data_IF_707849077780
#
_entry.id   IF_707849077780
#
_cell.length_a   1.000
_cell.length_b   1.000
_cell.length_c   1.000
_cell.angle_alpha   90.00
_cell.angle_beta   90.00
_cell.angle_gamma   90.00
#
_symmetry.space_group_name_H-M   'P 1'
#
loop_
_entity.id
_entity.type
_entity.pdbx_description
1 polymer ?
#
# COMPACT_ATOMS: atom_id res chain seq x y z
N UNK A 1 -35.75 -17.37 -36.51
CA UNK A 1 -34.85 -16.87 -35.77
C UNK A 1 -33.64 -16.67 -35.20
N UNK A 2 -33.07 -15.80 -36.15
CA UNK A 2 -31.50 -15.52 -36.64
C UNK A 2 -31.27 -14.26 -35.69
N UNK A 3 -30.22 -14.68 -34.68
CA UNK A 3 -29.97 -14.27 -34.04
C UNK A 3 -28.58 -12.77 -34.68
N UNK A 4 -28.98 -11.74 -34.97
CA UNK A 4 -27.56 -11.03 -35.85
C UNK A 4 -26.38 -10.41 -34.51
N UNK A 5 -25.47 -11.26 -33.84
CA UNK A 5 -24.77 -10.51 -32.97
C UNK A 5 -23.48 -9.32 -34.05
N UNK A 6 -23.75 -8.19 -33.49
CA UNK A 6 -23.65 -6.70 -33.85
C UNK A 6 -22.20 -7.00 -33.19
N UNK A 7 -20.83 -7.37 -33.12
CA UNK A 7 -19.26 -7.04 -32.36
C UNK A 7 -19.80 -5.56 -32.92
N UNK A 8 -19.90 -4.27 -31.83
CA UNK A 8 -19.38 -2.98 -31.77
C UNK A 8 -17.97 -3.10 -31.22
N UNK A 9 -17.42 -2.68 -32.26
CA UNK A 9 -15.99 -2.62 -31.78
C UNK A 9 -15.20 -2.47 -30.12
N UNK A 10 -14.65 -3.38 -29.77
CA UNK A 10 -13.79 -3.20 -28.55
C UNK A 10 -12.48 -2.03 -28.75
N UNK A 11 -12.91 -0.68 -28.88
CA UNK A 11 -12.05 0.19 -28.53
C UNK A 11 -10.69 -0.76 -27.70
N UNK A 12 -9.25 -0.67 -28.01
CA UNK A 12 -8.62 -1.44 -27.50
C UNK A 12 -7.89 -0.60 -26.80
N UNK A 13 -8.63 -0.24 -25.15
CA UNK A 13 -7.99 0.31 -24.11
C UNK A 13 -6.59 -0.56 -24.02
N UNK A 14 -5.42 0.13 -24.37
CA UNK A 14 -3.74 -0.47 -24.33
C UNK A 14 -3.61 -1.04 -23.18
N UNK A 15 -3.86 -2.05 -23.26
CA UNK A 15 -3.17 -3.48 -22.53
C UNK A 15 -2.11 -2.91 -21.93
N UNK A 16 -1.39 -1.49 -21.16
CA UNK A 16 -0.95 -1.65 -20.46
C UNK A 16 0.12 -2.75 -20.16
N UNK A 17 1.13 -2.90 -20.41
CA UNK A 17 1.84 -3.98 -20.08
C UNK A 17 1.63 -4.76 -18.23
N UNK A 18 1.19 -5.36 -17.48
CA UNK A 18 0.55 -6.07 -16.74
C UNK A 18 1.80 -6.57 -15.75
N UNK A 19 3.37 -5.35 -15.65
CA UNK A 19 3.40 -5.23 -14.77
C UNK A 19 2.93 -5.48 -13.92
N UNK A 20 2.79 -6.17 -12.72
CA UNK A 20 1.84 -6.49 -11.45
C UNK A 20 2.41 -5.59 -10.57
N UNK A 21 3.26 -4.23 -10.90
CA UNK A 21 4.11 -4.06 -9.78
C UNK A 21 3.06 -2.94 -8.93
N UNK A 22 3.17 -3.18 -7.74
CA UNK A 22 2.55 -2.80 -6.55
C UNK A 22 2.87 -0.96 -6.79
N UNK A 23 1.97 -0.26 -6.65
CA UNK A 23 1.91 1.31 -7.07
C UNK A 23 2.66 1.72 -5.98
N UNK A 24 3.91 1.47 -5.35
CA UNK A 24 4.84 1.38 -4.38
C UNK A 24 5.74 3.03 -4.73
N UNK A 25 5.19 3.43 -5.99
CA UNK A 25 5.44 4.88 -6.65
C UNK A 25 4.66 5.95 -5.76
N UNK A 26 3.46 5.38 -5.22
CA UNK A 26 2.71 6.29 -4.85
C UNK A 26 2.20 6.81 -3.28
N UNK A 27 3.35 5.48 -2.28
CA UNK A 27 4.03 5.63 -1.47
C UNK A 27 4.99 6.57 -0.89
N UNK A 28 4.70 7.83 0.12
CA UNK A 28 5.75 8.43 0.83
C UNK A 28 6.88 7.94 1.33
N UNK A 29 8.01 8.54 1.24
CA UNK A 29 9.29 8.18 1.99
C UNK A 29 8.97 7.30 3.26
N UNK A 30 8.22 7.47 3.95
CA UNK A 30 8.28 7.09 5.33
C UNK A 30 7.17 5.85 5.01
N UNK A 31 6.15 5.74 4.74
CA UNK A 31 5.29 4.33 4.53
C UNK A 31 5.94 3.68 3.54
N UNK A 32 7.07 3.67 2.72
CA UNK A 32 8.01 3.10 1.74
C UNK A 32 9.04 2.19 3.18
N UNK A 33 9.70 3.27 4.11
CA UNK A 33 10.24 2.57 4.70
C UNK A 33 9.35 1.61 5.62
N UNK A 34 8.88 2.10 6.23
CA UNK A 34 7.83 1.10 7.25
C UNK A 34 7.74 -0.10 6.31
N UNK A 35 7.12 0.17 5.30
CA UNK A 35 6.44 -1.41 4.53
C UNK A 35 7.80 -2.21 4.04
N UNK A 36 8.70 -1.10 3.83
CA UNK A 36 10.05 -2.38 3.38
C UNK A 36 10.64 -3.28 4.58
N UNK A 37 10.77 -1.98 5.75
CA UNK A 37 10.79 -3.24 7.49
C UNK A 37 10.16 -4.02 7.72
N UNK A 38 8.84 -3.69 7.20
CA UNK A 38 8.10 -5.03 7.77
C UNK A 38 7.88 -6.04 6.51
N UNK A 39 8.48 -5.79 5.41
CA UNK A 39 8.57 -7.16 4.72
C UNK A 39 9.94 -7.79 4.76
N UNK A 40 11.09 -6.51 5.34
CA UNK A 40 12.45 -7.65 6.09
C UNK A 40 12.25 -8.28 6.73
N UNK A 41 11.61 -7.86 8.19
CA UNK A 41 11.67 -8.47 9.14
C UNK A 41 10.38 -10.30 8.76
N UNK A 42 9.74 -9.58 7.93
CA UNK A 42 8.98 -11.48 7.61
C UNK A 42 7.77 -10.95 8.30
N UNK A 43 6.99 -9.59 8.60
CA UNK A 43 5.79 -9.72 9.28
C UNK A 43 4.51 -10.05 8.33
N UNK A 44 4.67 -10.53 7.09
CA UNK A 44 3.79 -10.82 6.61
C UNK A 44 3.72 -12.04 6.15
N UNK A 45 4.59 -12.78 6.76
CA UNK A 45 4.51 -13.82 6.34
C UNK A 45 4.11 -15.22 7.75
N UNK A 46 3.88 -16.40 7.31
CA UNK A 46 3.31 -17.32 8.54
C UNK A 46 3.77 -18.31 8.00
N UNK A 47 4.42 -19.14 9.41
CA UNK A 47 4.19 -18.26 10.82
C UNK A 47 5.06 -17.06 11.02
N UNK A 48 4.80 -15.91 11.64
CA UNK A 48 5.48 -14.31 11.24
C UNK A 48 6.53 -14.48 12.35
N UNK A 49 7.34 -14.37 12.00
CA UNK A 49 8.59 -13.90 11.96
C UNK A 49 8.99 -12.51 13.07
N UNK A 50 8.32 -11.85 12.93
CA UNK A 50 8.07 -9.98 13.49
C UNK A 50 6.44 -9.73 13.85
N UNK A 51 6.52 -9.27 14.74
CA UNK A 51 4.88 -8.52 15.92
C UNK A 51 5.39 -6.98 14.95
N UNK A 52 4.21 -6.60 15.19
CA UNK A 52 4.31 -4.90 14.51
C UNK A 52 5.13 -4.18 16.03
N UNK A 53 4.82 -4.77 17.35
CA UNK A 53 5.78 -4.82 18.77
C UNK A 53 7.05 -4.56 17.98
N UNK A 54 7.75 -5.43 17.37
CA UNK A 54 9.18 -5.64 16.67
C UNK A 54 9.60 -4.06 16.11
N UNK A 55 8.93 -3.93 14.96
CA UNK A 55 8.57 -3.25 14.03
C UNK A 55 8.55 -1.66 14.44
N UNK A 56 7.90 -1.14 15.67
CA UNK A 56 7.74 -0.31 15.74
C UNK A 56 8.72 0.17 16.90
N UNK A 57 9.50 -0.97 17.27
CA UNK A 57 10.76 -0.21 18.93
C UNK A 57 11.96 -0.48 17.86
N UNK A 58 11.91 -1.05 16.40
CA UNK A 58 12.88 -0.54 15.71
C UNK A 58 13.15 0.63 14.87
N UNK A 59 11.66 1.23 14.74
CA UNK A 59 11.29 2.57 13.75
C UNK A 59 11.47 3.64 15.51
N UNK A 60 11.36 2.94 16.49
CA UNK A 60 11.31 3.68 17.95
C UNK A 60 9.95 4.98 17.68
N UNK A 61 8.92 4.23 17.10
CA UNK A 61 7.76 5.01 16.91
C UNK A 61 6.77 3.92 17.48
N UNK A 62 5.45 4.74 18.33
CA UNK A 62 4.03 3.37 18.67
C UNK A 62 3.79 2.38 18.03
N UNK A 63 3.51 1.34 18.15
CA UNK A 63 2.55 0.37 17.84
C UNK A 63 1.69 0.76 16.92
N UNK A 64 0.38 1.70 17.58
CA UNK A 64 -0.32 2.42 16.27
C UNK A 64 0.04 3.14 15.30
N UNK A 65 0.80 3.83 15.29
CA UNK A 65 1.68 5.01 14.60
C UNK A 65 2.12 3.36 13.84
N UNK A 66 2.70 2.44 13.62
CA UNK A 66 3.39 1.91 12.37
C UNK A 66 2.15 1.11 11.28
N UNK A 67 0.40 0.69 12.69
CA UNK A 67 -0.27 0.58 11.76
C UNK A 67 -0.59 1.51 11.01
N UNK A 68 -0.90 2.56 11.34
CA UNK A 68 -1.64 3.74 10.88
C UNK A 68 -0.30 3.41 9.18
N UNK A 69 0.66 3.69 9.55
CA UNK A 69 1.07 3.76 8.16
C UNK A 69 1.00 2.54 7.33
N UNK A 70 1.12 1.40 8.07
CA UNK A 70 1.23 0.16 7.16
C UNK A 70 -0.69 0.26 6.52
N UNK A 71 -1.08 0.41 7.24
CA UNK A 71 -2.95 0.48 6.78
C UNK A 71 -2.78 1.75 5.42
N UNK A 72 -1.96 2.64 5.66
CA UNK A 72 -2.19 4.06 4.52
C UNK A 72 -1.40 2.82 2.89
N UNK A 73 -0.18 2.15 3.65
CA UNK A 73 0.11 1.69 2.68
C UNK A 73 -0.70 0.81 1.75
N UNK A 74 -1.45 -0.16 2.61
CA UNK A 74 -2.20 -1.36 1.96
C UNK A 74 -3.14 -0.69 1.06
N UNK A 75 -4.07 0.51 2.24
CA UNK A 75 -5.05 1.27 0.83
C UNK A 75 -4.52 1.87 -0.52
N UNK A 76 -3.20 1.88 -0.52
CA UNK A 76 -2.34 2.47 -2.14
C UNK A 76 -2.55 1.10 -2.78
N UNK A 77 -1.97 0.29 -2.38
CA UNK A 77 -1.36 -1.29 -2.77
C UNK A 77 -2.89 -1.42 -3.54
N UNK A 78 -4.04 -1.81 -2.70
CA UNK A 78 -5.25 -1.95 -2.97
C UNK A 78 -6.08 -1.08 -3.72
N UNK A 79 -5.40 -0.39 -4.03
CA UNK A 79 -5.89 0.88 -5.09
C UNK A 79 -7.46 1.18 -4.83
N UNK A 80 -7.35 1.53 -3.23
CA UNK A 80 -8.58 2.47 -1.94
C UNK A 80 -7.84 3.85 -1.92
N UNK A 81 -7.43 4.49 -2.92
CA UNK A 81 -6.26 5.54 -2.72
C UNK A 81 -7.73 6.88 -3.37
N UNK A 82 -8.69 5.83 -3.84
CA UNK A 82 -9.49 7.11 -4.30
C UNK A 82 -10.09 8.34 -3.80
N UNK A 83 -10.39 8.10 -2.33
CA UNK A 83 -10.86 8.93 -1.58
C UNK A 83 -10.38 9.39 -0.19
N UNK A 84 -9.05 9.51 0.25
CA UNK A 84 -8.47 9.96 1.15
C UNK A 84 -7.06 10.87 1.68
N UNK A 85 -7.69 11.63 1.41
CA UNK A 85 -7.33 12.53 2.03
C UNK A 85 -5.90 13.09 1.93
N UNK A 86 -5.53 14.70 1.16
CA UNK A 86 -4.30 15.45 0.66
C UNK A 86 -4.23 15.79 2.33
N UNK A 87 -4.39 15.54 3.07
CA UNK A 87 -3.66 16.30 3.94
C UNK A 87 -2.43 15.53 5.51
N UNK A 88 -2.09 14.75 4.26
CA UNK A 88 -0.63 14.27 5.60
C UNK A 88 0.71 14.67 5.24
N UNK A 89 0.55 16.18 3.85
CA UNK A 89 2.19 16.90 3.98
C UNK A 89 2.42 17.25 5.54
N UNK A 90 1.24 17.48 6.36
CA UNK A 90 2.10 17.88 7.73
C UNK A 90 2.21 16.38 8.59
N UNK A 91 4.03 15.90 7.87
CA UNK A 91 4.62 15.18 8.52
C UNK A 91 4.24 15.52 10.48
N UNK A 92 3.84 14.65 10.96
CA UNK A 92 3.28 14.71 12.32
C UNK A 92 4.32 13.94 12.75
N UNK A 93 4.79 14.68 13.74
CA UNK A 93 6.18 14.84 14.64
C UNK A 93 6.27 13.30 14.51
N UNK A 94 7.14 12.81 14.49
CA UNK A 94 7.84 11.54 14.91
C UNK A 94 8.54 11.78 16.47
N UNK A 95 7.20 12.20 17.29
CA UNK A 95 7.78 12.30 18.73
C UNK A 95 6.72 11.08 19.64
N UNK A 96 6.75 10.08 19.54
CA UNK A 96 6.41 9.07 20.36
C UNK A 96 7.16 8.14 20.81
N UNK A 97 7.47 8.11 22.37
CA UNK A 97 8.24 7.96 22.66
C UNK A 97 8.59 6.19 23.58
#
# INVERSE_FOLDING_TARGET
MDAEINIRSIEHQGRQPTTNALPVDQLTKRQLEVFQLARKKRYYDYPKKASAGDLADELNISTSTLHEHLHKVEAILLGQSGQHDQKLEREPSMHDR
#
